data_IF_972384741155
#
_entry.id   IF_972384741155
#
_cell.length_a   1.000
_cell.length_b   1.000
_cell.length_c   1.000
_cell.angle_alpha   90.00
_cell.angle_beta   90.00
_cell.angle_gamma   90.00
#
_symmetry.space_group_name_H-M   'P 1'
#
loop_
_entity.id
_entity.type
_entity.pdbx_description
1 polymer ?
#
# COMPACT_ATOMS: atom_id res chain seq x y z
N UNK A 1 19.47 -9.35 -29.11
CA UNK A 1 18.59 -8.51 -28.08
C UNK A 1 17.56 -8.14 -28.71
N UNK A 2 17.28 -7.38 -29.54
CA UNK A 2 15.91 -7.64 -30.19
C UNK A 2 14.76 -8.17 -30.40
N UNK A 3 15.34 -10.23 -30.99
CA UNK A 3 14.45 -10.56 -30.90
C UNK A 3 13.85 -11.14 -29.73
N UNK A 4 14.29 -10.99 -28.37
CA UNK A 4 13.54 -11.30 -27.18
C UNK A 4 12.89 -10.46 -27.06
N UNK A 5 12.94 -9.22 -27.44
CA UNK A 5 12.01 -8.13 -26.98
C UNK A 5 10.63 -8.33 -28.02
N UNK A 6 10.92 -8.70 -29.28
CA UNK A 6 10.20 -9.06 -29.73
C UNK A 6 9.16 -10.28 -29.83
N UNK A 7 10.11 -11.40 -29.24
CA UNK A 7 9.09 -12.81 -28.63
C UNK A 7 8.05 -12.28 -27.31
N UNK A 8 8.70 -11.21 -26.40
CA UNK A 8 7.84 -11.35 -25.22
C UNK A 8 6.78 -10.37 -25.67
N UNK A 9 7.04 -9.19 -26.35
CA UNK A 9 6.01 -8.52 -26.90
C UNK A 9 4.91 -9.25 -27.64
N UNK A 10 4.86 -10.22 -28.45
CA UNK A 10 4.04 -10.95 -29.08
C UNK A 10 3.88 -12.32 -27.91
N UNK A 11 4.09 -12.60 -26.81
CA UNK A 11 3.78 -13.44 -25.86
C UNK A 11 2.71 -11.98 -25.16
N UNK A 12 3.53 -11.27 -24.25
CA UNK A 12 2.17 -10.33 -24.14
C UNK A 12 1.09 -9.84 -24.29
N UNK A 13 0.90 -9.35 -25.91
CA UNK A 13 0.04 -9.58 -26.91
C UNK A 13 -0.74 -11.00 -26.77
N UNK A 14 -0.39 -12.16 -27.08
CA UNK A 14 -1.47 -13.38 -26.84
C UNK A 14 -2.28 -13.49 -25.76
N UNK A 15 -1.52 -12.98 -24.01
CA UNK A 15 -2.18 -13.05 -22.89
C UNK A 15 -3.05 -11.91 -23.43
N UNK A 16 -3.21 -10.82 -23.05
CA UNK A 16 -3.59 -10.01 -23.36
C UNK A 16 -5.36 -10.08 -24.34
N UNK A 17 -4.98 -11.08 -25.39
CA UNK A 17 -6.08 -11.08 -26.50
C UNK A 17 -6.41 -12.35 -25.46
N UNK A 18 -6.07 -12.94 -24.79
CA UNK A 18 -6.61 -14.31 -24.25
C UNK A 18 -7.38 -13.92 -23.08
N UNK A 19 -7.28 -13.09 -21.99
CA UNK A 19 -8.08 -12.03 -20.92
C UNK A 19 -9.58 -11.57 -21.57
N UNK A 20 -9.19 -10.84 -23.65
CA UNK A 20 -10.04 -10.38 -23.42
C UNK A 20 -11.20 -11.26 -24.21
N UNK A 21 -10.71 -12.62 -24.97
CA UNK A 21 -11.30 -13.57 -25.17
C UNK A 21 -12.48 -13.98 -24.42
N UNK A 22 -11.69 -14.28 -22.82
CA UNK A 22 -12.04 -14.91 -21.38
C UNK A 22 -13.48 -13.99 -21.35
N UNK A 23 -13.25 -12.72 -21.42
CA UNK A 23 -13.71 -11.64 -20.93
C UNK A 23 -14.77 -11.20 -21.72
N UNK A 24 -15.03 -11.45 -23.09
CA UNK A 24 -16.13 -11.74 -23.76
C UNK A 24 -16.77 -12.98 -23.50
N UNK A 25 -16.05 -14.15 -23.79
CA UNK A 25 -16.77 -15.33 -23.21
C UNK A 25 -17.83 -15.37 -21.94
N UNK A 26 -17.45 -15.25 -20.91
CA UNK A 26 -17.75 -14.63 -19.99
C UNK A 26 -19.55 -13.69 -19.96
N UNK A 27 -19.11 -12.60 -21.12
CA UNK A 27 -20.51 -11.80 -21.33
C UNK A 27 -21.53 -12.45 -21.62
N UNK A 28 -21.03 -13.26 -22.96
CA UNK A 28 -21.72 -14.21 -23.69
C UNK A 28 -22.37 -15.24 -23.13
N UNK A 29 -21.75 -15.97 -22.12
CA UNK A 29 -22.32 -17.04 -20.95
C UNK A 29 -23.28 -16.31 -20.07
N UNK A 30 -23.17 -15.09 -19.45
CA UNK A 30 -24.14 -14.56 -19.11
C UNK A 30 -25.23 -13.86 -19.58
N UNK A 31 -25.18 -13.58 -21.01
CA UNK A 31 -26.34 -13.31 -21.62
C UNK A 31 -27.17 -14.45 -22.67
N UNK A 32 -26.11 -15.54 -22.12
CA UNK A 32 -27.25 -16.92 -22.98
C UNK A 32 -28.00 -17.40 -21.28
N UNK A 33 -27.11 -17.79 -19.94
CA UNK A 33 -27.50 -18.18 -19.05
C UNK A 33 -29.49 -17.42 -19.30
N UNK A 34 -30.38 -18.62 -18.69
CA UNK A 34 -31.50 -18.63 -18.59
C UNK A 34 -31.73 -18.35 -17.07
N UNK A 35 -30.97 -17.25 -16.73
CA UNK A 35 -31.49 -17.29 -15.11
C UNK A 35 -33.11 -17.24 -15.00
N UNK A 36 -33.31 -17.32 -13.88
CA UNK A 36 -35.36 -17.71 -13.72
C UNK A 36 -34.92 -16.65 -13.24
N UNK A 37 -34.22 -15.34 -12.98
CA UNK A 37 -34.60 -14.05 -12.42
C UNK A 37 -33.64 -12.81 -13.01
N UNK A 38 -33.98 -11.77 -13.75
CA UNK A 38 -33.52 -11.33 -14.61
C UNK A 38 -32.56 -10.19 -14.14
N UNK A 39 -33.00 -9.85 -12.71
CA UNK A 39 -32.37 -8.89 -11.96
C UNK A 39 -30.86 -9.71 -11.44
N UNK A 40 -30.87 -11.26 -11.33
CA UNK A 40 -30.19 -11.79 -11.21
C UNK A 40 -28.71 -12.19 -12.61
N UNK A 41 -29.22 -11.90 -13.51
CA UNK A 41 -28.72 -11.67 -14.63
C UNK A 41 -28.08 -10.51 -14.80
N UNK A 42 -28.25 -8.83 -14.65
CA UNK A 42 -27.98 -8.12 -14.81
C UNK A 42 -26.97 -7.98 -13.61
N UNK A 43 -27.13 -8.44 -11.98
CA UNK A 43 -26.10 -8.50 -11.04
C UNK A 43 -24.75 -8.93 -11.29
N UNK A 44 -24.97 -10.41 -12.41
CA UNK A 44 -24.33 -10.69 -12.82
C UNK A 44 -22.59 -10.36 -13.69
N UNK A 45 -23.85 -9.47 -14.75
CA UNK A 45 -23.30 -8.91 -15.29
C UNK A 45 -22.78 -7.24 -14.97
N UNK A 46 -22.91 -7.10 -14.06
CA UNK A 46 -22.62 -5.92 -13.35
C UNK A 46 -21.33 -5.82 -13.00
N UNK A 47 -21.42 -7.09 -11.97
CA UNK A 47 -20.36 -7.54 -11.25
C UNK A 47 -19.12 -7.67 -12.46
N UNK A 48 -19.07 -8.62 -13.50
CA UNK A 48 -18.04 -8.83 -14.70
C UNK A 48 -17.84 -7.55 -15.21
N UNK A 49 -18.39 -6.99 -15.43
CA UNK A 49 -18.13 -5.52 -16.12
C UNK A 49 -17.39 -4.54 -15.27
N UNK A 50 -17.66 -4.03 -13.49
CA UNK A 50 -17.37 -3.66 -12.51
C UNK A 50 -15.89 -3.92 -11.91
N UNK A 51 -15.61 -5.83 -12.25
CA UNK A 51 -14.67 -6.27 -11.58
C UNK A 51 -13.22 -5.83 -11.85
N UNK A 52 -12.79 -5.21 -12.97
CA UNK A 52 -11.77 -4.56 -13.44
C UNK A 52 -11.53 -3.15 -12.63
N UNK A 53 -12.49 -2.73 -12.73
CA UNK A 53 -12.56 -1.38 -12.12
C UNK A 53 -12.34 -1.60 -10.55
N UNK A 54 -13.12 -2.34 -9.83
CA UNK A 54 -13.30 -2.40 -8.51
C UNK A 54 -11.67 -2.83 -8.02
N UNK A 55 -10.94 -3.34 -8.85
CA UNK A 55 -9.34 -3.68 -8.72
C UNK A 55 -8.55 -2.74 -8.45
N UNK A 56 -8.94 -1.70 -9.25
CA UNK A 56 -7.62 -0.82 -9.39
C UNK A 56 -8.22 0.75 -8.16
N UNK A 57 -9.19 0.74 -8.01
CA UNK A 57 -10.00 1.39 -7.20
C UNK A 57 -9.25 0.51 -5.52
N UNK A 58 -9.47 -0.87 -5.24
CA UNK A 58 -9.01 -1.02 -4.01
C UNK A 58 -7.36 -0.92 -4.38
N UNK A 59 -6.49 -0.97 -5.29
CA UNK A 59 -5.05 -0.51 -5.45
C UNK A 59 -4.74 0.46 -5.03
N UNK A 60 -5.97 1.48 -5.63
CA UNK A 60 -5.64 2.93 -5.61
C UNK A 60 -6.14 3.20 -3.85
N UNK A 61 -7.02 2.89 -2.74
CA UNK A 61 -7.16 3.11 -1.38
C UNK A 61 -5.77 2.17 -1.07
N UNK A 62 -5.38 1.12 -0.99
CA UNK A 62 -4.73 0.07 -0.26
C UNK A 62 -3.67 0.71 -0.36
N UNK A 63 -2.91 0.70 -1.51
CA UNK A 63 -1.48 1.42 -2.27
C UNK A 63 -1.11 2.77 -1.54
N UNK A 64 -2.48 3.56 -0.91
CA UNK A 64 -1.60 5.36 -0.25
C UNK A 64 -1.75 5.03 1.10
N UNK A 65 -2.04 3.91 2.17
CA UNK A 65 -1.62 3.84 3.35
C UNK A 65 -0.59 3.36 3.76
N UNK A 66 0.12 2.32 2.71
CA UNK A 66 1.57 1.83 2.93
C UNK A 66 2.44 2.59 2.69
N UNK A 67 2.63 3.82 2.27
CA UNK A 67 3.56 4.72 1.95
C UNK A 67 3.77 6.10 3.06
N UNK A 68 3.43 5.32 4.47
CA UNK A 68 3.77 6.45 5.33
C UNK A 68 3.86 5.78 6.58
N UNK A 69 4.66 5.08 6.92
CA UNK A 69 5.31 4.51 8.04
C UNK A 69 6.71 3.49 7.79
N UNK A 70 7.65 4.96 7.03
CA UNK A 70 9.06 4.37 8.05
C UNK A 70 9.07 5.01 9.52
N UNK A 71 9.01 4.13 10.33
CA UNK A 71 9.68 5.10 11.22
C UNK A 71 10.86 5.84 11.28
N UNK A 72 10.71 7.04 10.98
CA UNK A 72 12.37 7.57 11.06
C UNK A 72 12.80 7.78 12.44
N UNK A 73 12.99 7.03 13.11
CA UNK A 73 13.43 6.80 14.61
C UNK A 73 15.40 6.35 13.64
N UNK A 74 15.81 7.33 14.74
CA UNK A 74 17.32 7.94 14.68
C UNK A 74 18.28 8.54 12.99
N UNK A 75 17.47 10.15 13.25
CA UNK A 75 18.39 10.97 13.11
C UNK A 75 19.08 11.77 13.96
N UNK A 76 20.61 11.61 14.21
CA UNK A 76 21.22 11.98 15.80
C UNK A 76 20.81 13.31 16.08
N UNK A 77 20.32 13.83 15.51
CA UNK A 77 20.08 15.46 15.50
C UNK A 77 19.13 15.46 16.95
N UNK A 78 18.54 14.67 16.82
CA UNK A 78 17.08 14.96 17.45
C UNK A 78 17.28 14.36 19.11
N UNK A 79 17.86 13.37 19.32
CA UNK A 79 19.06 12.74 19.65
C UNK A 79 19.40 13.92 20.99
N UNK A 80 20.53 14.66 20.37
CA UNK A 80 21.29 15.61 20.94
C UNK A 80 20.41 16.80 21.23
N UNK A 81 19.58 16.94 20.60
CA UNK A 81 18.44 17.72 20.77
C UNK A 81 17.41 17.90 22.22
N UNK A 82 17.35 16.26 22.18
CA UNK A 82 16.99 15.90 23.62
C UNK A 82 17.77 16.29 25.06
N UNK A 83 18.82 15.83 24.74
CA UNK A 83 19.85 16.19 25.38
C UNK A 83 20.12 17.87 25.69
N UNK A 84 19.99 18.66 24.90
CA UNK A 84 19.98 19.92 25.44
C UNK A 84 18.87 20.33 26.15
N UNK A 85 17.69 20.00 26.13
CA UNK A 85 16.37 20.19 26.44
C UNK A 85 16.61 19.61 28.12
N UNK A 86 17.41 18.31 28.44
CA UNK A 86 17.44 17.83 29.63
C UNK A 86 18.58 18.98 30.38
N UNK A 87 19.34 19.32 29.75
CA UNK A 87 20.30 20.03 30.40
C UNK A 87 19.48 21.54 30.96
N UNK A 88 18.91 21.83 30.25
CA UNK A 88 18.40 23.35 29.84
C UNK A 88 17.34 23.43 31.39
N UNK A 89 16.43 21.93 31.92
CA UNK A 89 15.59 22.11 32.92
C UNK A 89 16.31 21.38 34.11
N UNK A 90 17.36 20.99 33.93
CA UNK A 90 18.58 20.71 35.44
C UNK A 90 18.76 22.03 35.60
N UNK A 91 19.33 22.94 34.43
CA UNK A 91 19.93 24.30 35.13
C UNK A 91 18.38 25.22 35.67
N UNK A 92 17.26 24.69 35.23
CA UNK A 92 15.91 25.70 35.77
C UNK A 92 15.28 25.12 37.17
N UNK A 93 16.26 24.19 38.01
CA UNK A 93 15.94 23.71 39.13
C UNK A 93 14.67 22.62 38.93
N UNK A 94 14.40 22.73 38.22
CA UNK A 94 12.81 22.08 38.36
C UNK A 94 12.99 20.11 38.53
N UNK A 95 14.35 19.96 37.37
CA UNK A 95 14.76 18.65 37.92
C UNK A 95 15.88 18.36 38.97
N UNK A 96 15.94 17.29 39.50
CA UNK A 96 17.05 16.81 40.50
C UNK A 96 18.01 16.65 40.03
N UNK A 97 19.59 16.27 40.46
CA UNK A 97 20.60 15.86 39.62
C UNK A 97 20.69 14.68 39.69
N UNK A 98 20.18 13.81 40.48
CA UNK A 98 19.64 12.30 40.23
C UNK A 98 18.81 11.84 39.43
N UNK A 99 18.20 12.48 38.92
CA UNK A 99 16.67 12.44 37.63
C UNK A 99 17.14 12.79 36.50
N UNK A 100 18.48 13.69 36.11
CA UNK A 100 19.17 13.80 35.29
C UNK A 100 19.59 12.61 34.31
N UNK A 101 20.59 12.00 35.61
CA UNK A 101 21.74 11.26 35.08
C UNK A 101 21.18 10.07 34.51
N UNK A 102 19.89 9.32 35.39
CA UNK A 102 19.01 8.28 34.92
C UNK A 102 18.40 8.15 33.35
N UNK A 103 17.70 9.61 33.03
CA UNK A 103 16.97 10.04 32.04
C UNK A 103 18.39 9.81 30.73
N UNK A 104 19.52 10.69 30.99
CA UNK A 104 20.61 10.53 30.38
C UNK A 104 21.20 9.37 29.45
N UNK A 105 21.46 8.14 30.78
CA UNK A 105 21.92 6.62 30.44
C UNK A 105 20.92 6.10 29.63
N UNK A 106 19.55 6.45 29.76
CA UNK A 106 18.71 5.82 28.92
C UNK A 106 18.07 6.01 27.66
N UNK A 107 18.65 7.18 27.24
CA UNK A 107 18.52 8.21 26.16
C UNK A 107 19.87 7.66 25.16
N UNK A 108 21.17 7.41 25.52
CA UNK A 108 22.35 6.38 24.92
C UNK A 108 21.99 5.58 24.89
N UNK A 109 21.62 4.79 25.78
CA UNK A 109 21.83 3.00 25.46
C UNK A 109 20.85 2.31 24.50
N UNK A 110 19.64 3.30 24.14
CA UNK A 110 18.68 3.19 22.91
C UNK A 110 19.07 3.53 21.78
#
# INVERSE_FOLDING_TARGET
MMDLFVGLNLFLLFIIIGLFAIWIWALIDILTSKFNEDLMQIVWLLVVFFLPFIGVLLYLLIGRTMKRQSPNESNPSDKYDHLTKLKSLLDEGILTTEEYEAEKEKILKH
#
